data_IF_483919636115
#
_entry.id   IF_483919636115
#
_cell.length_a   1.000
_cell.length_b   1.000
_cell.length_c   1.000
_cell.angle_alpha   90.00
_cell.angle_beta   90.00
_cell.angle_gamma   90.00
#
_symmetry.space_group_name_H-M   'P 1'
#
loop_
_entity.id
_entity.type
_entity.pdbx_description
1 polymer ?
#
# COMPACT_ATOMS: atom_id res chain seq x y z
N UNK A 1 19.03 -10.32 0.88
CA UNK A 1 18.27 -10.13 -0.09
C UNK A 1 18.22 -8.97 0.18
N UNK A 2 18.24 -7.67 -1.09
CA UNK A 2 18.26 -6.20 -0.77
C UNK A 2 16.34 -6.18 -1.22
N UNK A 3 16.28 -5.57 -0.67
CA UNK A 3 14.90 -5.16 -0.03
C UNK A 3 14.15 -4.16 -1.64
N UNK A 4 13.31 -4.81 -2.09
CA UNK A 4 12.43 -4.04 -3.31
C UNK A 4 12.18 -2.49 -3.06
N UNK A 5 12.79 -2.06 -4.00
CA UNK A 5 12.03 -0.27 -4.09
C UNK A 5 11.26 0.10 -5.10
N UNK A 6 10.22 0.65 -4.47
CA UNK A 6 9.95 1.89 -5.14
C UNK A 6 10.08 2.87 -5.99
N UNK A 7 10.58 3.36 -7.38
CA UNK A 7 11.08 4.50 -7.28
C UNK A 7 10.59 5.39 -8.47
N UNK A 8 10.33 6.69 -7.84
CA UNK A 8 9.52 7.80 -8.48
C UNK A 8 10.32 8.55 -8.68
N UNK A 9 10.96 8.59 -10.03
CA UNK A 9 12.10 8.93 -10.92
C UNK A 9 11.80 10.35 -11.64
N UNK A 10 10.47 10.82 -11.12
CA UNK A 10 10.01 12.56 -11.26
C UNK A 10 10.28 13.03 -10.30
N UNK A 11 10.84 12.76 -8.66
CA UNK A 11 10.71 13.55 -7.63
C UNK A 11 12.30 12.55 -7.28
N UNK A 12 13.26 11.86 -8.25
CA UNK A 12 14.21 12.06 -7.73
C UNK A 12 14.25 10.76 -6.45
N UNK A 13 13.76 10.38 -6.01
CA UNK A 13 13.14 9.81 -4.59
C UNK A 13 12.98 8.07 -4.73
N UNK A 14 13.15 7.20 -3.87
CA UNK A 14 13.32 5.41 -3.72
C UNK A 14 12.80 5.84 -2.71
N UNK A 15 11.09 5.05 -2.22
CA UNK A 15 10.85 4.06 -1.05
C UNK A 15 11.08 2.84 -0.60
N UNK A 16 10.82 1.95 0.26
CA UNK A 16 11.04 0.49 0.19
C UNK A 16 9.45 0.16 1.18
N UNK A 17 8.98 0.11 0.17
CA UNK A 17 6.99 -0.39 0.70
C UNK A 17 6.99 -1.37 1.46
N UNK A 18 6.23 -2.34 2.21
CA UNK A 18 6.36 -3.27 2.80
C UNK A 18 5.69 -4.20 1.64
N UNK A 19 4.74 -3.72 0.67
CA UNK A 19 4.70 -4.85 -0.44
C UNK A 19 4.31 -3.83 -1.68
N UNK A 20 5.39 -4.28 -2.50
CA UNK A 20 5.01 -3.36 -4.09
C UNK A 20 3.91 -4.76 -5.15
N UNK A 21 3.62 -4.42 -5.97
CA UNK A 21 3.10 -5.71 -6.89
C UNK A 21 3.16 -4.20 -8.38
N UNK A 22 3.55 -4.82 -9.15
CA UNK A 22 3.75 -4.36 -10.48
C UNK A 22 3.20 -5.62 -11.57
N UNK A 23 1.99 -5.53 -12.43
CA UNK A 23 1.69 -6.14 -13.53
C UNK A 23 2.29 -5.58 -15.25
N UNK A 24 3.26 -4.32 -14.92
CA UNK A 24 3.57 -3.83 -16.04
C UNK A 24 5.34 -4.96 -16.53
N UNK A 25 5.28 -4.94 -17.56
CA UNK A 25 6.60 -6.13 -18.29
C UNK A 25 7.64 -4.90 -17.96
N UNK A 26 7.59 -3.80 -18.76
CA UNK A 26 8.94 -2.59 -18.20
C UNK A 26 9.53 -2.89 -16.75
N UNK A 27 8.62 -3.20 -15.69
CA UNK A 27 9.49 -3.27 -14.70
C UNK A 27 10.27 -4.89 -14.68
N UNK A 28 10.29 -5.38 -15.87
CA UNK A 28 11.03 -6.54 -15.95
C UNK A 28 12.73 -6.69 -15.79
N UNK A 29 12.80 -5.19 -16.42
CA UNK A 29 14.26 -4.39 -16.93
C UNK A 29 14.95 -4.55 -15.87
N UNK A 30 13.91 -4.03 -14.48
CA UNK A 30 14.75 -3.71 -13.15
C UNK A 30 14.74 -4.69 -12.11
N UNK A 31 15.86 -5.01 -11.43
CA UNK A 31 16.01 -5.94 -10.99
C UNK A 31 16.27 -5.28 -9.53
N UNK A 32 16.48 -3.80 -9.16
CA UNK A 32 16.61 -3.96 -7.82
C UNK A 32 15.25 -2.90 -7.46
N UNK A 33 14.87 -2.26 -8.46
CA UNK A 33 13.01 -1.01 -7.91
C UNK A 33 12.27 -1.34 -9.22
N UNK A 34 11.25 -0.60 -8.51
CA UNK A 34 10.17 -1.23 -9.72
C UNK A 34 9.61 0.28 -9.46
N UNK A 35 9.00 0.89 -11.02
CA UNK A 35 8.51 2.03 -11.38
C UNK A 35 7.00 2.24 -11.52
N UNK A 36 6.82 0.98 -12.30
CA UNK A 36 5.02 0.93 -12.43
C UNK A 36 4.05 -0.11 -11.61
N UNK A 37 4.42 0.41 -10.75
CA UNK A 37 3.63 -0.27 -9.05
C UNK A 37 1.87 -0.31 -9.83
N UNK A 38 1.39 -1.06 -9.95
CA UNK A 38 -0.43 -1.11 -9.74
C UNK A 38 -1.01 -0.86 -8.32
N UNK A 39 -0.15 -1.45 -7.06
CA UNK A 39 -0.72 -1.87 -5.67
C UNK A 39 0.59 -1.72 -5.21
N UNK A 40 0.20 -0.48 -3.99
CA UNK A 40 1.43 -0.61 -2.67
C UNK A 40 0.60 -0.73 -1.45
N UNK A 41 1.42 -1.52 -0.60
CA UNK A 41 1.11 -1.40 1.20
C UNK A 41 2.17 -1.23 1.66
N UNK A 42 1.81 -0.26 2.84
CA UNK A 42 2.53 -0.32 4.48
C UNK A 42 1.84 -0.66 5.20
N UNK A 43 2.84 -0.65 6.45
CA UNK A 43 2.30 -1.31 7.29
C UNK A 43 2.49 -0.16 8.35
N UNK A 44 1.47 0.15 8.86
CA UNK A 44 1.79 1.78 9.22
C UNK A 44 2.26 1.73 11.01
N UNK A 45 3.18 2.36 11.48
CA UNK A 45 3.87 2.65 13.03
C UNK A 45 3.18 4.21 13.79
N UNK A 46 2.71 4.57 14.50
CA UNK A 46 2.87 5.35 15.38
C UNK A 46 4.37 6.35 14.86
N UNK A 47 5.26 6.35 14.69
CA UNK A 47 6.36 6.74 14.08
C UNK A 47 6.26 7.17 12.34
N UNK A 48 5.88 6.58 11.95
CA UNK A 48 5.58 6.33 10.66
C UNK A 48 4.39 7.24 9.83
N UNK A 49 2.59 6.50 10.62
CA UNK A 49 1.80 6.83 10.24
C UNK A 49 1.52 8.44 9.62
N UNK A 50 2.17 9.35 10.14
CA UNK A 50 1.67 10.92 9.37
C UNK A 50 2.51 10.58 8.47
N UNK A 51 3.40 10.27 7.71
CA UNK A 51 4.55 10.75 6.65
C UNK A 51 3.99 9.26 5.63
N UNK A 52 3.35 7.88 6.06
CA UNK A 52 3.11 7.12 4.58
C UNK A 52 1.54 7.65 4.46
N UNK A 53 0.06 8.46 5.50
CA UNK A 53 -0.51 8.85 5.00
C UNK A 53 -0.59 10.33 4.42
N UNK A 54 0.69 11.27 4.51
CA UNK A 54 0.96 12.46 4.10
C UNK A 54 1.94 12.39 3.17
N UNK A 55 3.00 12.81 3.26
CA UNK A 55 4.30 13.29 2.35
C UNK A 55 4.53 11.88 1.37
N UNK A 56 4.47 10.95 2.22
CA UNK A 56 4.44 9.19 1.15
C UNK A 56 3.74 8.90 -0.04
N UNK A 57 2.51 9.22 0.58
CA UNK A 57 1.43 9.19 -0.34
C UNK A 57 1.10 10.29 -1.59
N UNK A 58 1.48 11.22 -0.64
CA UNK A 58 1.65 12.86 -2.10
C UNK A 58 2.38 12.05 -3.13
N UNK A 59 3.92 11.77 -2.80
CA UNK A 59 5.09 11.28 -3.86
C UNK A 59 4.56 10.50 -4.74
N UNK A 60 4.03 8.98 -3.51
CA UNK A 60 3.31 7.85 -4.68
C UNK A 60 2.29 8.22 -5.69
N UNK A 61 1.41 9.22 -5.78
CA UNK A 61 0.84 9.68 -6.45
C UNK A 61 1.14 9.87 -8.25
N UNK A 62 2.47 10.89 -8.24
CA UNK A 62 3.08 10.58 -9.08
C UNK A 62 3.29 9.10 -9.93
N UNK A 63 3.17 7.84 -9.84
CA UNK A 63 3.30 6.78 -10.01
C UNK A 63 2.08 6.75 -11.05
N UNK A 64 2.08 7.17 -12.51
CA UNK A 64 0.74 6.88 -13.08
C UNK A 64 -0.23 5.85 -13.31
N UNK A 65 0.55 4.48 -12.85
CA UNK A 65 0.17 3.25 -12.65
C UNK A 65 -0.19 2.93 -11.58
N UNK A 66 -0.52 3.41 -10.62
CA UNK A 66 -0.04 3.07 -9.07
C UNK A 66 -2.11 3.06 -9.17
N UNK A 67 -2.59 2.14 -8.58
CA UNK A 67 -4.35 2.09 -8.87
C UNK A 67 -4.62 2.19 -7.20
N UNK A 68 -4.01 1.24 -6.10
CA UNK A 68 -4.08 1.44 -5.12
C UNK A 68 -3.13 1.58 -3.92
N UNK A 69 -3.54 2.33 -2.73
CA UNK A 69 -2.44 2.30 -1.77
C UNK A 69 -3.11 2.37 -0.71
N UNK A 70 -2.42 1.16 -0.04
CA UNK A 70 -2.93 0.43 1.44
C UNK A 70 -2.31 0.65 2.38
N UNK A 71 -2.84 1.42 3.76
CA UNK A 71 -2.31 1.26 4.79
C UNK A 71 -2.90 0.45 5.69
N UNK A 72 -2.09 -0.84 6.50
CA UNK A 72 -2.52 -1.58 7.79
C UNK A 72 -2.15 -1.13 8.56
N UNK A 73 -3.19 -0.34 9.56
CA UNK A 73 -2.46 -0.37 10.98
C UNK A 73 -1.68 -1.53 11.90
N UNK A 74 -1.11 -1.42 12.55
CA UNK A 74 -0.41 -2.38 13.50
C UNK A 74 -0.81 -2.55 14.89
N UNK A 75 -1.66 -1.72 15.26
CA UNK A 75 -2.05 -1.44 16.77
C UNK A 75 -3.49 -1.57 16.91
N UNK A 76 -4.04 -1.71 15.99
CA UNK A 76 -5.99 -2.12 15.64
C UNK A 76 -6.07 -2.86 14.40
N UNK A 77 -7.19 -3.47 14.24
CA UNK A 77 -7.37 -4.51 13.03
C UNK A 77 -8.29 -3.05 12.33
N UNK A 78 -7.65 -2.86 11.23
CA UNK A 78 -8.18 -1.55 10.76
C UNK A 78 -6.95 -1.12 9.84
N UNK A 79 -7.86 -1.80 8.10
CA UNK A 79 -6.94 -1.62 6.73
C UNK A 79 -7.97 -0.19 6.11
N UNK A 80 -6.93 0.85 5.21
CA UNK A 80 -7.89 1.75 4.58
C UNK A 80 -6.88 1.82 3.32
N UNK A 81 -8.06 1.13 2.04
CA UNK A 81 -7.11 1.41 0.92
C UNK A 81 -7.97 2.14 -0.15
N UNK A 82 -6.97 3.40 -0.48
CA UNK A 82 -7.09 4.52 -1.49
C UNK A 82 -6.69 3.79 -2.88
N UNK A 83 -8.28 4.26 -3.44
CA UNK A 83 -8.07 3.69 -4.68
C UNK A 83 -8.48 4.85 -5.80
N UNK A 84 -7.38 4.82 -6.79
CA UNK A 84 -7.54 5.83 -8.05
C UNK A 84 -8.99 5.52 -9.23
N UNK A 85 -9.57 6.41 -9.15
CA UNK A 85 -11.05 5.91 -9.62
C UNK A 85 -10.99 6.63 -11.46
N UNK A 86 -11.79 6.24 -12.05
CA UNK A 86 -11.51 7.01 -13.20
C UNK A 86 -11.39 8.67 -13.78
N UNK A 87 -11.64 9.24 -12.75
CA UNK A 87 -11.69 10.49 -12.69
C UNK A 87 -10.22 10.96 -11.96
N UNK A 88 -9.34 10.09 -11.46
CA UNK A 88 -8.15 10.45 -10.76
C UNK A 88 -7.67 10.74 -9.91
N UNK A 89 -9.56 10.73 -8.90
CA UNK A 89 -9.51 10.96 -7.87
C UNK A 89 -9.18 9.25 -6.50
N UNK A 90 -8.49 9.76 -5.59
CA UNK A 90 -8.35 8.76 -4.80
C UNK A 90 -9.68 8.90 -3.75
N UNK A 91 -10.34 7.60 -3.36
CA UNK A 91 -11.37 7.31 -2.66
C UNK A 91 -10.90 6.50 -1.62
N UNK A 92 -11.49 6.54 -0.37
CA UNK A 92 -11.14 5.76 0.61
C UNK A 92 -12.34 4.80 0.91
N UNK A 93 -11.55 3.78 0.58
CA UNK A 93 -12.59 2.11 1.50
C UNK A 93 -11.54 1.48 2.82
N UNK A 94 -12.44 2.12 3.61
CA UNK A 94 -12.04 1.48 5.14
C UNK A 94 -12.41 0.62 5.32
N UNK A 95 -11.69 -0.67 5.90
CA UNK A 95 -11.51 -2.04 6.33
C UNK A 95 -11.53 -2.32 7.77
N UNK A 96 -12.18 -2.78 9.00
CA UNK A 96 -12.15 -3.40 10.04
C UNK A 96 -12.48 -4.80 10.17
N UNK A 97 -12.37 -5.35 11.51
CA UNK A 97 -12.61 -6.81 11.65
C UNK A 97 -13.56 -7.75 11.28
N UNK A 98 -13.68 -8.59 10.82
CA UNK A 98 -15.05 -9.63 9.97
C UNK A 98 -15.16 -9.17 8.79
N UNK A 99 -14.68 -8.10 8.65
CA UNK A 99 -14.80 -7.68 6.70
C UNK A 99 -14.18 -8.36 5.92
N UNK A 100 -14.06 -8.05 4.60
CA UNK A 100 -12.90 -8.64 3.70
C UNK A 100 -12.80 -7.21 2.61
N UNK A 101 -10.87 -7.35 2.98
CA UNK A 101 -11.03 -6.69 1.59
C UNK A 101 -10.81 -6.77 0.28
N UNK A 102 -11.28 -5.96 -0.27
CA UNK A 102 -11.75 -6.20 -2.04
C UNK A 102 -10.66 -5.28 -2.62
N UNK A 103 -8.97 -6.00 -3.00
CA UNK A 103 -8.08 -5.18 -3.96
C UNK A 103 -8.86 -5.20 -6.10
N UNK A 104 -9.38 -4.42 -5.67
CA UNK A 104 -10.36 -4.13 -7.40
C UNK A 104 -8.60 -4.28 -8.42
N UNK A 105 -7.87 -3.53 -8.54
CA UNK A 105 -6.92 -3.81 -8.89
C UNK A 105 -6.23 -4.71 -9.83
N UNK A 106 -5.86 -6.09 -8.70
CA UNK A 106 -5.65 -7.47 -8.68
C UNK A 106 -7.01 -8.78 -8.50
N UNK A 107 -8.34 -8.34 -8.95
CA UNK A 107 -9.19 -9.26 -8.48
C UNK A 107 -9.02 -9.66 -7.48
N UNK A 108 -8.54 -9.10 -6.34
CA UNK A 108 -7.96 -10.07 -4.82
C UNK A 108 -8.93 -9.83 -3.60
N UNK A 109 -9.20 -10.54 -3.23
CA UNK A 109 -10.22 -10.80 -1.68
C UNK A 109 -9.74 -11.52 -0.70
N UNK A 110 -9.75 -10.90 0.65
CA UNK A 110 -8.88 -11.33 1.88
C UNK A 110 -10.19 -11.24 3.00
N UNK A 111 -9.87 -11.68 3.87
CA UNK A 111 -10.33 -11.84 5.30
C UNK A 111 -9.54 -10.59 5.99
N UNK A 112 -9.87 -9.64 6.65
CA UNK A 112 -9.51 -8.71 7.43
C UNK A 112 -8.85 -9.73 8.67
N UNK A 113 -9.60 -10.72 9.08
CA UNK A 113 -8.93 -11.37 9.59
C UNK A 113 -7.26 -12.96 9.37
N UNK A 114 -7.41 -12.76 7.96
CA UNK A 114 -6.37 -13.12 7.89
C UNK A 114 -4.68 -12.42 7.13
N UNK A 115 -5.42 -11.34 7.34
CA UNK A 115 -4.22 -9.97 7.12
C UNK A 115 -3.52 -9.91 8.54
N UNK A 116 -4.35 -10.20 9.61
CA UNK A 116 -4.27 -10.01 10.86
C UNK A 116 -3.97 -11.47 11.77
N UNK A 117 -3.88 -12.42 11.02
CA UNK A 117 -3.35 -13.83 11.19
C UNK A 117 -2.14 -13.42 12.43
N UNK A 118 -2.14 -13.66 13.59
CA UNK A 118 -1.30 -14.64 14.95
C UNK A 118 -0.50 -13.15 15.25
N UNK A 119 -1.62 -11.86 14.89
CA UNK A 119 -1.59 -10.25 15.66
C UNK A 119 -2.38 -10.28 16.99
N UNK A 120 -1.30 -10.06 18.02
CA UNK A 120 -2.40 -9.84 19.21
C UNK A 120 -1.99 -8.45 19.74
N UNK A 121 -3.04 -8.08 19.62
CA UNK A 121 -3.46 -6.65 20.07
C UNK A 121 -3.20 -6.79 21.56
N UNK A 122 -2.69 -5.43 21.79
CA UNK A 122 -2.81 -4.74 23.53
C UNK A 122 -4.01 -4.19 23.91
N UNK A 123 -4.30 -5.37 24.51
CA UNK A 123 -6.15 -4.23 25.51
C UNK A 123 -5.60 -3.19 26.48
N UNK A 124 -5.80 -1.83 26.02
CA UNK A 124 -5.42 -0.95 26.97
C UNK A 124 -6.34 -0.90 27.65
N UNK A 125 -6.28 -1.52 28.98
CA UNK A 125 -7.34 -0.86 30.61
C UNK A 125 -6.89 0.23 30.14
#
# INVERSE_FOLDING_TARGET
>A
MADMKADIEVLDIYYYPDVIVTCDPRDREFQYFKRYPKLIIEVISPGTEGFDRGKKFEDYRHLDTLKEYVLIAQDRSSVECFRKNSEGLWVLYPYSSGQEIYLESLDFRCSINDIYEDVEFQVTT
#
